data_IF_309921123890
#
_entry.id   IF_309921123890
#
_cell.length_a   1.000
_cell.length_b   1.000
_cell.length_c   1.000
_cell.angle_alpha   90.00
_cell.angle_beta   90.00
_cell.angle_gamma   90.00
#
_symmetry.space_group_name_H-M   'P 1'
#
loop_
_entity.id
_entity.type
_entity.pdbx_description
1 polymer ?
#
# COMPACT_ATOMS: atom_id res chain seq x y z
N UNK A 1 -17.83 -9.62 -1.72
CA UNK A 1 -16.40 -10.02 -2.05
C UNK A 1 -16.08 -10.97 -0.18
N UNK A 2 -15.42 -11.83 -0.44
CA UNK A 2 -15.15 -12.41 0.45
C UNK A 2 -13.93 -12.44 1.40
N UNK A 3 -13.67 -12.25 2.44
CA UNK A 3 -12.57 -12.07 3.63
C UNK A 3 -11.22 -12.83 3.15
N UNK A 4 -10.29 -12.47 3.04
CA UNK A 4 -8.76 -12.96 2.81
C UNK A 4 -8.35 -13.22 4.12
N UNK A 5 -7.88 -14.77 4.34
CA UNK A 5 -7.51 -15.48 5.59
C UNK A 5 -6.10 -15.94 4.93
N UNK A 6 -5.08 -16.00 5.66
CA UNK A 6 -3.73 -16.92 5.92
C UNK A 6 -4.09 -18.18 6.56
N UNK A 7 -3.80 -19.46 5.15
CA UNK A 7 -3.77 -20.54 5.54
C UNK A 7 -2.57 -21.17 5.75
N UNK A 8 -2.05 -22.25 6.12
CA UNK A 8 -1.00 -23.25 6.26
C UNK A 8 -1.44 -24.65 5.80
N UNK A 9 -0.30 -24.78 4.64
CA UNK A 9 -0.54 -25.94 3.94
C UNK A 9 0.06 -27.27 5.27
N UNK A 10 -1.02 -28.63 4.77
CA UNK A 10 -0.35 -29.73 5.95
C UNK A 10 0.92 -30.56 5.15
N UNK A 11 0.80 -30.06 3.55
CA UNK A 11 1.77 -31.12 2.88
C UNK A 11 3.09 -30.61 2.84
N UNK A 12 3.36 -29.13 2.45
CA UNK A 12 4.57 -28.60 2.33
C UNK A 12 4.64 -27.34 3.60
N UNK A 13 3.89 -27.21 4.57
CA UNK A 13 3.94 -26.08 5.42
C UNK A 13 4.09 -24.94 4.71
N UNK A 14 3.77 -24.59 3.29
CA UNK A 14 3.37 -23.09 2.70
C UNK A 14 2.38 -22.50 3.45
N UNK A 15 2.71 -21.01 3.32
CA UNK A 15 1.43 -20.02 4.04
C UNK A 15 0.92 -19.96 2.91
N UNK A 16 -0.21 -19.87 2.70
CA UNK A 16 -1.74 -19.17 1.45
C UNK A 16 -2.18 -17.97 1.93
N UNK A 17 -2.02 -16.86 1.23
CA UNK A 17 -2.87 -15.21 1.42
C UNK A 17 -4.15 -15.69 0.33
N UNK A 18 -5.12 -16.28 0.98
CA UNK A 18 -5.85 -16.75 -0.01
C UNK A 18 -7.65 -16.53 0.24
N UNK A 19 -8.77 -16.49 -0.64
CA UNK A 19 -10.00 -16.61 -0.37
C UNK A 19 -10.41 -18.02 0.05
N UNK A 20 -11.47 -18.35 0.88
CA UNK A 20 -12.13 -19.65 1.29
C UNK A 20 -12.24 -20.37 -0.04
N UNK A 21 -12.43 -19.77 -1.01
CA UNK A 21 -12.68 -20.65 -2.33
C UNK A 21 -10.78 -21.19 -3.17
N UNK A 22 -10.34 -20.17 -2.72
CA UNK A 22 -9.00 -20.13 -3.33
C UNK A 22 -8.01 -21.11 -2.60
N UNK A 23 -8.58 -21.47 -1.45
CA UNK A 23 -7.28 -22.23 -0.10
C UNK A 23 -6.82 -23.28 -0.78
N UNK A 24 -7.84 -24.25 -1.58
CA UNK A 24 -7.32 -25.31 -2.27
C UNK A 24 -6.40 -25.28 -3.32
N UNK A 25 -5.76 -24.37 -3.80
CA UNK A 25 -4.84 -23.96 -4.65
C UNK A 25 -3.08 -24.65 -4.85
N UNK A 26 -3.18 -25.38 -3.21
CA UNK A 26 -1.70 -25.85 -2.63
C UNK A 26 -2.41 -27.38 -2.78
N UNK A 27 -0.89 -28.14 -2.38
CA UNK A 27 -0.52 -29.46 -3.23
C UNK A 27 -1.50 -30.81 -1.60
N UNK A 28 -2.23 -30.19 -0.83
CA UNK A 28 -2.94 -30.25 0.39
C UNK A 28 -3.78 -29.80 1.04
N UNK A 29 -4.42 -30.25 2.22
CA UNK A 29 -5.30 -29.85 2.54
C UNK A 29 -4.84 -28.40 3.50
N UNK A 30 -5.50 -27.26 4.06
CA UNK A 30 -5.14 -26.63 4.46
C UNK A 30 -5.41 -26.43 5.56
N UNK A 31 -5.12 -25.61 6.55
CA UNK A 31 -5.59 -25.12 7.98
C UNK A 31 -5.27 -23.76 8.32
N UNK A 32 -6.50 -22.80 8.59
CA UNK A 32 -6.70 -21.37 8.52
C UNK A 32 -5.56 -21.05 10.12
N UNK A 33 -4.71 -19.64 9.55
CA UNK A 33 -3.63 -19.78 10.47
C UNK A 33 -4.26 -18.03 11.41
N UNK A 34 -4.17 -17.83 11.99
CA UNK A 34 -4.50 -16.40 12.74
C UNK A 34 -3.80 -15.89 13.86
N UNK A 35 -3.99 -14.75 13.91
CA UNK A 35 -2.55 -13.89 14.71
C UNK A 35 -2.76 -14.83 16.65
N UNK A 36 -3.47 -15.48 16.70
CA UNK A 36 -3.42 -16.31 17.79
C UNK A 36 -2.19 -17.73 17.65
N UNK A 37 -2.17 -17.94 16.97
CA UNK A 37 -1.10 -18.69 16.15
C UNK A 37 0.21 -18.04 16.37
N UNK A 38 0.44 -17.24 16.02
CA UNK A 38 1.68 -16.60 15.66
C UNK A 38 2.35 -16.13 17.31
N UNK A 39 3.29 -17.08 17.33
CA UNK A 39 4.47 -16.79 18.43
C UNK A 39 4.87 -15.49 18.38
N UNK A 40 4.71 -14.27 17.21
CA UNK A 40 5.11 -12.94 17.17
C UNK A 40 4.19 -12.15 17.77
N UNK A 41 4.13 -11.45 18.22
CA UNK A 41 3.54 -10.06 18.49
C UNK A 41 3.24 -9.06 17.05
N UNK A 42 2.13 -9.22 16.72
CA UNK A 42 1.81 -8.07 15.82
C UNK A 42 0.37 -7.82 16.17
N UNK A 43 0.62 -6.33 15.60
CA UNK A 43 -0.96 -5.37 15.94
C UNK A 43 -1.48 -5.29 14.75
N UNK A 44 -2.71 -5.48 14.87
CA UNK A 44 -3.44 -5.40 13.47
C UNK A 44 -3.53 -4.03 12.74
N UNK A 45 -2.95 -3.64 11.93
CA UNK A 45 -3.53 -2.64 11.34
C UNK A 45 -4.64 -1.55 11.11
N UNK A 46 -4.93 -0.43 11.36
CA UNK A 46 -6.15 0.35 11.34
C UNK A 46 -6.53 0.96 9.90
N UNK A 47 -7.39 1.54 9.35
CA UNK A 47 -7.56 1.96 7.91
C UNK A 47 -6.57 2.98 7.72
N UNK A 48 -6.36 3.72 8.85
CA UNK A 48 -5.91 5.16 8.93
C UNK A 48 -3.72 5.09 8.61
N UNK A 49 -3.30 3.78 9.56
CA UNK A 49 -2.47 3.08 9.45
C UNK A 49 -2.05 2.37 7.52
N UNK A 50 -3.07 1.48 7.61
CA UNK A 50 -2.60 0.95 5.96
C UNK A 50 -2.20 2.74 5.00
N UNK A 51 -3.74 3.42 5.15
CA UNK A 51 -3.78 4.35 3.84
C UNK A 51 -2.19 5.30 4.22
N UNK A 52 -1.84 5.68 5.13
CA UNK A 52 -0.59 6.02 5.15
C UNK A 52 1.01 5.50 4.77
N UNK A 53 0.84 4.31 5.82
CA UNK A 53 2.07 3.49 5.93
C UNK A 53 2.28 2.31 4.05
N UNK A 54 0.81 2.40 3.61
CA UNK A 54 1.22 1.48 2.25
C UNK A 54 0.46 2.12 1.17
N UNK A 55 -0.27 3.47 1.12
CA UNK A 55 -0.24 4.19 0.36
C UNK A 55 0.33 5.66 0.40
N UNK A 56 1.07 6.12 1.22
CA UNK A 56 0.71 7.43 1.29
C UNK A 56 0.46 7.97 1.44
N UNK A 57 -1.35 8.04 2.17
CA UNK A 57 -2.32 8.82 1.94
C UNK A 57 -2.53 9.16 3.18
N UNK A 58 -2.30 10.71 3.82
CA UNK A 58 -2.86 10.81 5.20
C UNK A 58 -3.97 11.92 4.92
N UNK A 59 -4.48 12.04 6.17
CA UNK A 59 -5.68 12.95 6.07
C UNK A 59 -6.24 14.10 5.02
N UNK A 60 -5.26 14.59 4.86
CA UNK A 60 -5.30 16.06 4.06
C UNK A 60 -5.57 15.35 2.41
N UNK A 61 -5.20 14.32 2.14
CA UNK A 61 -5.22 13.33 0.77
C UNK A 61 -6.61 12.57 0.60
N UNK A 62 -7.06 12.65 1.69
CA UNK A 62 -8.29 11.83 1.95
C UNK A 62 -9.67 13.60 2.06
N UNK A 63 -8.94 14.60 2.34
CA UNK A 63 -9.98 15.79 2.19
C UNK A 63 -9.73 16.13 0.75
N UNK A 64 -8.90 16.29 0.64
CA UNK A 64 -8.59 16.33 -1.07
C UNK A 64 -9.84 15.10 -2.21
N UNK A 65 -9.23 14.55 -1.68
CA UNK A 65 -9.84 13.16 -2.58
C UNK A 65 -11.71 13.26 -2.92
N UNK A 66 -12.15 14.01 -1.40
CA UNK A 66 -13.55 14.13 -1.21
C UNK A 66 -13.99 15.70 -2.27
N UNK A 67 -12.90 16.52 -1.64
CA UNK A 67 -13.13 18.21 -3.02
C UNK A 67 -13.45 17.48 -3.85
N UNK A 68 -12.28 16.84 -4.67
CA UNK A 68 -12.71 15.98 -6.35
C UNK A 68 -13.49 15.84 -6.36
N UNK A 69 -14.27 14.96 -5.40
CA UNK A 69 -15.46 13.90 -5.71
C UNK A 69 -16.59 14.81 -5.63
N UNK A 70 -17.14 15.91 -5.13
CA UNK A 70 -18.36 16.54 -4.76
C UNK A 70 -17.96 17.98 -6.52
N UNK A 71 -16.53 17.88 -6.62
CA UNK A 71 -16.28 19.09 -7.83
C UNK A 71 -15.36 18.19 -8.95
N UNK A 72 -16.35 17.16 -9.42
CA UNK A 72 -15.43 16.64 -10.76
C UNK A 72 -14.83 17.21 -11.71
N UNK A 73 -13.79 17.03 -12.10
CA UNK A 73 -13.03 17.95 -13.45
C UNK A 73 -12.79 18.81 -12.98
N UNK A 74 -12.39 19.08 -11.03
CA UNK A 74 -12.01 20.50 -10.73
C UNK A 74 -10.45 20.28 -11.11
N UNK A 75 -9.66 21.24 -11.27
CA UNK A 75 -7.81 21.99 -11.18
C UNK A 75 -7.63 22.00 -9.84
N UNK A 76 -6.73 21.69 -10.45
CA UNK A 76 -5.28 22.17 -8.44
C UNK A 76 -5.72 23.49 -8.21
N UNK A 77 -5.93 24.82 -9.08
CA UNK A 77 -6.12 25.74 -8.67
C UNK A 77 -7.44 25.95 -7.89
N UNK A 78 -8.55 24.92 -8.33
CA UNK A 78 -9.81 25.34 -8.02
C UNK A 78 -10.12 24.59 -6.65
N UNK A 79 -9.24 23.24 -6.53
CA UNK A 79 -9.23 22.37 -5.03
C UNK A 79 -8.02 23.69 -4.28
N UNK A 80 -7.69 23.85 -4.45
CA UNK A 80 -6.48 24.60 -3.74
C UNK A 80 -7.69 25.99 -3.18
N UNK A 81 -8.36 26.79 -3.65
CA UNK A 81 -9.17 27.73 -3.63
C UNK A 81 -10.04 27.22 -2.27
N UNK A 82 -10.77 26.21 -2.86
CA UNK A 82 -11.83 25.92 -2.52
C UNK A 82 -11.41 25.54 -0.90
N UNK A 83 -10.63 24.82 -0.43
CA UNK A 83 -9.90 24.34 0.47
C UNK A 83 -9.07 25.04 1.38
N UNK A 84 -8.72 25.89 1.04
CA UNK A 84 -7.51 27.24 1.11
C UNK A 84 -6.29 26.92 2.05
N UNK A 85 -5.99 25.49 0.80
CA UNK A 85 -4.40 25.62 1.04
C UNK A 85 -3.53 25.25 -0.11
N UNK A 86 -2.19 25.52 -0.21
CA UNK A 86 -1.00 25.91 -1.40
C UNK A 86 -1.64 24.99 -2.46
N UNK A 87 -1.42 25.76 -3.69
CA UNK A 87 -1.51 24.66 -4.89
C UNK A 87 -0.61 23.60 -5.11
N UNK A 88 1.08 24.02 -4.31
CA UNK A 88 1.78 22.80 -4.56
C UNK A 88 1.61 21.62 -3.65
N UNK A 89 1.29 22.14 -2.45
CA UNK A 89 0.63 20.96 -1.76
C UNK A 89 -0.52 19.97 -2.00
N UNK A 90 -1.72 20.52 -2.75
CA UNK A 90 -2.70 19.88 -3.25
C UNK A 90 -2.17 19.25 -4.72
N UNK A 91 -1.30 19.91 -5.46
CA UNK A 91 -0.59 19.49 -6.59
C UNK A 91 0.09 17.59 -5.94
N UNK A 92 1.03 18.09 -5.16
CA UNK A 92 1.42 16.83 -4.20
C UNK A 92 0.35 15.56 -3.91
N UNK A 93 -0.33 16.11 -3.39
CA UNK A 93 -1.48 15.02 -2.87
C UNK A 93 -2.22 14.63 -3.72
N UNK A 94 -2.74 15.23 -5.09
CA UNK A 94 -3.53 15.00 -5.93
C UNK A 94 -2.85 13.96 -7.00
N UNK A 95 -1.22 13.90 -6.92
CA UNK A 95 -0.85 13.18 -8.02
C UNK A 95 -0.39 11.91 -6.81
N UNK A 96 -0.32 11.76 -6.05
CA UNK A 96 -0.08 11.04 -4.97
C UNK A 96 -1.68 10.01 -5.14
N UNK A 97 -3.13 10.76 -5.10
CA UNK A 97 -4.38 10.35 -5.45
C UNK A 97 -4.14 9.38 -6.53
N UNK A 98 -3.63 10.04 -7.90
CA UNK A 98 -3.61 9.46 -9.39
C UNK A 98 -2.48 8.05 -9.05
N UNK A 99 -1.65 8.75 -8.33
CA UNK A 99 -0.56 7.14 -8.19
C UNK A 99 -0.69 5.83 -7.61
N UNK A 100 -1.97 6.09 -6.57
CA UNK A 100 -2.88 5.11 -5.65
C UNK A 100 -4.02 4.87 -6.57
N UNK A 101 -4.59 5.16 -7.77
CA UNK A 101 -5.46 4.86 -8.97
C UNK A 101 -6.79 5.62 -8.71
N UNK A 102 -7.18 5.94 -7.46
CA UNK A 102 -8.08 7.05 -6.87
C UNK A 102 -8.56 7.79 -7.52
N UNK A 103 -7.83 9.16 -8.11
CA UNK A 103 -8.40 9.56 -9.04
C UNK A 103 -7.53 9.39 -10.45
N UNK A 104 -8.22 9.87 -11.32
CA UNK A 104 -7.86 10.08 -12.83
C UNK A 104 -7.45 11.47 -12.96
N UNK A 105 -6.34 11.75 -14.10
CA UNK A 105 -5.69 13.14 -14.19
C UNK A 105 -6.02 12.95 -16.11
N UNK A 106 -6.59 14.10 -16.30
CA UNK A 106 -6.98 14.24 -17.66
C UNK A 106 -6.60 16.05 -18.25
N UNK A 107 -6.11 15.93 -19.65
CA UNK A 107 -5.70 17.11 -20.14
C UNK A 107 -7.43 17.94 -20.65
N UNK A 108 -7.33 19.08 -20.45
CA UNK A 108 -8.68 19.59 -21.41
C UNK A 108 -8.40 20.53 -22.00
N UNK A 109 -8.65 20.84 -23.44
CA UNK A 109 -7.63 22.56 -24.06
C UNK A 109 -9.22 23.14 -23.50
N UNK A 110 -8.13 24.55 -23.45
CA UNK A 110 -8.84 26.00 -22.35
C UNK A 110 -9.37 26.49 -24.04
N UNK A 111 -10.67 27.29 -24.43
CA UNK A 111 -11.16 27.68 -24.98
C UNK A 111 -10.16 29.10 -26.26
N UNK A 112 -9.23 29.20 -24.86
CA UNK A 112 -8.67 30.88 -25.54
C UNK A 112 -6.59 30.05 -25.70
N UNK A 113 -6.68 28.59 -25.87
CA UNK A 113 -5.80 27.80 -25.89
C UNK A 113 -4.83 27.63 -24.81
N UNK A 114 -4.27 26.60 -24.75
CA UNK A 114 -3.63 26.26 -23.58
C UNK A 114 -4.27 24.89 -23.02
N UNK A 115 -3.49 23.89 -22.01
CA UNK A 115 -4.09 23.12 -21.37
C UNK A 115 -4.17 22.92 -19.74
N UNK A 116 -4.98 22.88 -19.47
CA UNK A 116 -5.66 22.32 -18.15
C UNK A 116 -5.16 20.70 -17.60
N UNK A 117 -4.72 20.33 -16.28
CA UNK A 117 -5.38 19.18 -15.71
C UNK A 117 -6.46 19.36 -15.24
N UNK A 118 -7.36 18.63 -15.33
CA UNK A 118 -8.36 18.14 -14.43
C UNK A 118 -8.22 16.73 -14.11
N UNK A 119 -8.82 16.84 -12.81
CA UNK A 119 -9.48 15.81 -11.92
C UNK A 119 -10.31 15.22 -11.36
N UNK A 120 -10.77 13.48 -11.92
CA UNK A 120 -11.97 12.81 -11.67
C UNK A 120 -11.97 11.76 -10.69
N UNK A 121 -12.75 11.46 -9.93
CA UNK A 121 -12.95 10.38 -8.90
C UNK A 121 -12.93 8.93 -9.93
N UNK A 122 -12.22 8.20 -9.98
CA UNK A 122 -12.00 6.44 -10.71
C UNK A 122 -13.33 5.74 -10.12
N UNK A 123 -13.90 4.67 -10.68
CA UNK A 123 -15.05 3.86 -10.38
C UNK A 123 -14.42 3.36 -8.89
N UNK A 124 -15.41 3.41 -8.17
CA UNK A 124 -15.15 2.64 -6.80
C UNK A 124 -15.02 1.40 -6.48
N UNK A 125 -14.99 0.62 -7.52
CA UNK A 125 -15.11 -0.97 -7.94
C UNK A 125 -13.79 -1.06 -8.32
N UNK A 126 -13.21 -0.27 -9.33
CA UNK A 126 -11.67 -0.04 -9.75
C UNK A 126 -10.92 0.70 -8.88
N UNK A 127 -11.52 1.57 -8.17
CA UNK A 127 -10.32 1.85 -6.88
C UNK A 127 -10.29 0.53 -5.75
N UNK A 128 -11.39 -0.13 -5.58
CA UNK A 128 -11.06 -1.31 -4.49
C UNK A 128 -10.29 -2.27 -5.27
N UNK A 129 -10.37 -2.29 -6.25
CA UNK A 129 -9.50 -3.87 -6.57
C UNK A 129 -7.98 -3.06 -7.23
N UNK A 130 -7.59 -2.22 -7.60
CA UNK A 130 -6.12 -1.57 -7.17
C UNK A 130 -5.92 -1.66 -5.92
N UNK A 131 -6.21 -0.97 -4.97
CA UNK A 131 -5.91 -0.93 -3.83
C UNK A 131 -6.01 -2.58 -3.18
N UNK A 132 -6.75 -3.26 -3.48
CA UNK A 132 -6.45 -4.65 -2.98
C UNK A 132 -5.21 -5.33 -3.95
N UNK A 133 -5.32 -5.30 -4.87
CA UNK A 133 -4.20 -5.84 -6.06
C UNK A 133 -2.49 -5.13 -5.38
N UNK A 134 -2.71 -3.81 -4.78
CA UNK A 134 -1.78 -3.31 -4.52
C UNK A 134 -1.16 -4.04 -2.81
N UNK A 135 -2.30 -4.66 -2.45
CA UNK A 135 -2.12 -5.34 -1.07
C UNK A 135 -1.01 -6.06 -0.63
N UNK A 136 -1.86 -6.91 -1.96
CA UNK A 136 -1.13 -8.37 -2.18
C UNK A 136 0.62 -8.19 -2.67
N UNK A 137 0.22 -7.34 -3.30
CA UNK A 137 2.27 -6.88 -4.14
C UNK A 137 2.96 -6.54 -2.69
N UNK A 138 2.72 -5.61 -2.05
CA UNK A 138 3.33 -4.91 -1.00
C UNK A 138 3.01 -6.26 0.21
N UNK A 139 2.19 -7.36 0.53
CA UNK A 139 2.85 -8.14 1.37
C UNK A 139 4.02 -9.15 1.01
N UNK A 140 3.64 -9.38 -0.38
CA UNK A 140 4.79 -10.00 -0.28
C UNK A 140 6.09 -9.88 -0.75
N UNK A 141 6.30 -8.61 -1.09
CA UNK A 141 7.53 -7.74 -0.97
C UNK A 141 8.01 -7.60 0.63
N UNK A 142 7.10 -7.56 1.72
CA UNK A 142 7.28 -7.64 3.02
C UNK A 142 7.89 -8.74 3.40
N UNK A 143 7.26 -10.22 2.83
CA UNK A 143 7.41 -11.23 3.75
C UNK A 143 9.07 -11.52 3.01
N UNK A 144 9.07 -11.28 1.58
CA UNK A 144 10.52 -11.85 1.13
C UNK A 144 11.55 -10.67 2.04
N UNK A 145 11.66 -9.43 2.18
CA UNK A 145 12.09 -8.87 2.95
C UNK A 145 12.65 -9.28 4.68
N UNK A 146 11.46 -9.92 4.94
CA UNK A 146 11.60 -10.43 6.22
C UNK A 146 13.00 -11.81 6.48
N UNK A 147 12.33 -12.41 5.29
CA UNK A 147 12.94 -13.55 4.61
C UNK A 147 14.40 -13.30 4.81
N UNK A 148 14.83 -12.42 3.65
CA UNK A 148 16.37 -12.02 3.53
C UNK A 148 16.55 -11.21 4.77
N UNK A 149 16.18 -10.55 5.64
CA UNK A 149 17.05 -9.90 7.15
C UNK A 149 17.47 -10.95 8.07
N UNK A 150 16.38 -12.05 7.52
CA UNK A 150 16.77 -13.45 8.81
C UNK A 150 18.07 -14.19 7.91
N UNK A 151 18.28 -13.90 6.87
CA UNK A 151 19.19 -14.76 6.15
C UNK A 151 20.77 -13.95 6.44
N UNK A 152 20.75 -12.61 6.60
CA UNK A 152 21.40 -11.70 6.91
C UNK A 152 21.94 -12.00 7.98
N UNK A 153 20.83 -12.05 8.95
CA UNK A 153 21.12 -12.06 10.56
C UNK A 153 22.08 -13.65 10.76
N UNK A 154 21.42 -14.33 10.21
CA UNK A 154 22.12 -16.00 10.09
C UNK A 154 23.80 -15.85 9.85
N UNK A 155 24.01 -15.19 8.91
CA UNK A 155 25.42 -15.52 8.02
C UNK A 155 25.96 -14.26 8.67
N UNK A 156 25.58 -13.01 9.76
CA UNK A 156 26.34 -12.77 10.85
C UNK A 156 26.49 -12.86 11.68
N UNK A 157 25.96 -13.83 12.14
CA UNK A 157 25.94 -15.14 13.43
C UNK A 157 26.64 -16.14 13.01
N UNK A 158 27.43 -16.15 11.86
CA UNK A 158 28.42 -17.30 11.40
C UNK A 158 29.74 -16.27 11.77
N UNK A 159 30.01 -15.53 11.38
CA UNK A 159 31.22 -14.59 11.46
C UNK A 159 31.70 -14.06 12.66
N UNK A 160 31.92 -14.65 13.15
CA UNK A 160 33.09 -14.42 14.55
C UNK A 160 33.53 -13.27 15.18
N UNK A 161 34.09 -12.46 13.31
CA UNK A 161 34.95 -11.53 13.84
C UNK A 161 33.76 -9.97 13.36
N UNK A 162 32.60 -9.89 13.16
CA UNK A 162 31.77 -8.77 13.08
C UNK A 162 30.42 -8.82 13.96
N UNK A 163 30.11 -7.26 14.32
CA UNK A 163 28.96 -6.95 15.32
C UNK A 163 27.92 -7.31 14.20
N UNK A 164 27.13 -8.16 14.66
CA UNK A 164 25.59 -8.16 14.26
C UNK A 164 24.88 -6.84 13.93
N UNK A 165 25.45 -6.10 15.12
CA UNK A 165 24.92 -4.37 14.87
C UNK A 165 25.48 -3.79 13.67
N UNK A 166 26.89 -3.79 13.48
CA UNK A 166 27.10 -3.12 12.45
C UNK A 166 26.83 -3.40 10.89
N UNK A 167 26.33 -5.28 10.65
CA UNK A 167 25.93 -5.72 9.71
C UNK A 167 24.73 -4.97 9.17
N UNK A 168 23.54 -5.54 10.18
CA UNK A 168 22.09 -4.83 10.00
C UNK A 168 22.13 -3.76 10.43
N UNK A 169 22.92 -2.78 10.75
CA UNK A 169 22.62 -0.94 10.90
C UNK A 169 22.73 -0.43 10.25
N UNK A 170 24.19 -0.72 8.90
CA UNK A 170 24.56 -0.09 7.77
C UNK A 170 23.58 -0.31 6.62
N UNK A 171 22.82 -1.47 6.85
CA UNK A 171 21.73 -1.46 5.65
C UNK A 171 20.57 -1.10 5.91
N UNK A 172 20.06 -1.50 6.96
CA UNK A 172 18.65 -1.13 7.15
C UNK A 172 18.06 0.17 7.53
N UNK A 173 18.87 0.97 8.17
CA UNK A 173 18.68 1.96 8.80
C UNK A 173 19.63 3.30 7.60
N UNK A 174 20.11 2.91 6.72
CA UNK A 174 20.30 4.23 5.14
C UNK A 174 18.94 5.10 5.72
N UNK A 175 19.36 6.42 5.87
CA UNK A 175 18.18 7.45 6.27
C UNK A 175 17.67 7.71 4.82
N UNK A 176 16.65 7.67 4.58
CA UNK A 176 16.32 8.14 3.07
C UNK A 176 14.93 9.30 3.48
#
# INVERSE_FOLDING_TARGET
>A
MEPTTVYRCEGCSELLLASEVARDACCGDVSEVTFEDAETRVEKPDSETVLKEMFGLGETSLEICFCVIDNEGATVSEVADEMEIDRSAVSRHVNRLVDAGILTKQERNLRQGGVVHVYEHEDPEVVKERLRLGAYLWISEVVDLIVELNDEKAEAMEDERGSVMEALGGRIWKEN
#
